data_IF_727704058099
#
_entry.id   IF_727704058099
#
_cell.length_a   1.000
_cell.length_b   1.000
_cell.length_c   1.000
_cell.angle_alpha   90.00
_cell.angle_beta   90.00
_cell.angle_gamma   90.00
#
_symmetry.space_group_name_H-M   'P 1'
#
loop_
_entity.id
_entity.type
_entity.pdbx_description
1 polymer ?
#
# COMPACT_ATOMS: atom_id res chain seq x y z
N UNK A 1 -0.38 6.14 -5.29
CA UNK A 1 1.25 5.64 -5.98
C UNK A 1 1.87 6.43 -6.52
N UNK A 2 0.96 7.52 -7.03
CA UNK A 2 1.80 8.70 -7.98
C UNK A 2 2.84 9.44 -6.92
N UNK A 3 3.10 9.58 -5.24
CA UNK A 3 4.07 10.02 -4.57
C UNK A 3 5.00 9.22 -4.48
N UNK A 4 4.65 8.01 -4.60
CA UNK A 4 6.12 7.23 -4.53
C UNK A 4 6.84 7.14 -5.46
N UNK A 5 5.91 7.52 -6.94
CA UNK A 5 6.84 7.43 -8.32
C UNK A 5 7.36 8.80 -7.94
N UNK A 6 6.91 9.96 -7.78
CA UNK A 6 7.77 11.08 -8.20
C UNK A 6 8.34 11.37 -7.15
N UNK A 7 8.34 10.84 -5.92
CA UNK A 7 9.71 11.00 -4.63
C UNK A 7 9.70 12.75 -4.33
N UNK A 8 8.51 13.69 -4.19
CA UNK A 8 8.40 15.12 -4.00
C UNK A 8 9.21 15.07 -2.79
N UNK A 9 9.42 16.46 -2.51
CA UNK A 9 10.72 16.93 -1.61
C UNK A 9 12.29 16.94 -2.42
N UNK A 10 12.54 15.70 -2.76
CA UNK A 10 14.17 15.86 -3.35
C UNK A 10 13.99 16.39 -4.94
N UNK A 11 13.58 16.29 -5.46
CA UNK A 11 13.77 15.93 -6.62
C UNK A 11 12.56 16.75 -7.60
N UNK A 12 11.52 16.74 -7.29
CA UNK A 12 10.38 17.15 -7.72
C UNK A 12 9.61 18.21 -6.68
N UNK A 13 9.93 19.70 -6.90
CA UNK A 13 9.19 20.29 -5.86
C UNK A 13 7.78 20.98 -6.78
N UNK A 14 7.03 21.69 -5.63
CA UNK A 14 5.38 21.79 -5.89
C UNK A 14 5.23 23.21 -6.77
N UNK A 15 6.77 23.81 -6.94
CA UNK A 15 7.15 24.50 -8.11
C UNK A 15 7.17 24.30 -9.61
N UNK A 16 7.41 23.03 -9.93
CA UNK A 16 7.72 22.23 -11.07
C UNK A 16 6.29 22.27 -11.74
N UNK A 17 5.63 21.97 -11.25
CA UNK A 17 3.75 21.73 -11.06
C UNK A 17 2.97 22.81 -11.12
N UNK A 18 3.48 23.90 -10.45
CA UNK A 18 2.74 24.82 -10.21
C UNK A 18 3.39 26.09 -10.23
N UNK A 19 4.00 26.50 -11.14
CA UNK A 19 4.87 27.66 -11.20
C UNK A 19 4.55 29.19 -10.38
N UNK A 20 3.22 29.06 -10.33
CA UNK A 20 3.09 30.14 -9.09
C UNK A 20 3.45 29.61 -8.14
N UNK A 21 3.61 29.17 -7.63
CA UNK A 21 3.87 27.99 -6.19
C UNK A 21 5.19 28.47 -5.99
N UNK A 22 5.10 29.12 -4.57
CA UNK A 22 6.36 29.65 -3.89
C UNK A 22 6.72 28.56 -2.65
N UNK A 23 8.05 28.22 -3.00
CA UNK A 23 7.97 26.77 -1.95
C UNK A 23 8.48 26.98 -0.65
N UNK A 24 7.90 26.89 0.16
CA UNK A 24 8.67 26.83 1.70
C UNK A 24 9.25 25.60 2.05
N UNK A 25 10.14 25.74 3.08
CA UNK A 25 11.18 24.25 3.53
C UNK A 25 10.35 23.44 3.85
N UNK A 26 9.38 23.34 3.91
CA UNK A 26 8.40 21.98 4.06
C UNK A 26 8.68 21.21 2.84
N UNK A 27 8.33 22.09 1.53
CA UNK A 27 8.22 21.60 0.09
C UNK A 27 9.64 20.64 -0.42
N UNK A 28 10.74 21.11 0.97
CA UNK A 28 11.68 20.43 0.27
C UNK A 28 12.22 19.17 1.46
N UNK A 29 11.46 18.60 2.22
CA UNK A 29 11.52 17.87 3.27
C UNK A 29 10.98 16.54 2.02
N UNK A 30 11.86 15.53 2.27
CA UNK A 30 11.63 14.20 1.75
C UNK A 30 10.32 13.59 2.06
N UNK A 31 9.80 13.30 0.67
CA UNK A 31 8.27 12.39 1.09
C UNK A 31 9.02 10.80 0.57
N UNK A 32 9.85 10.58 1.01
CA UNK A 32 10.30 8.98 1.08
C UNK A 32 9.36 7.98 2.30
N UNK A 33 8.95 7.60 1.50
CA UNK A 33 7.88 6.19 2.43
C UNK A 33 8.59 5.28 2.72
N UNK A 34 8.70 4.62 4.20
CA UNK A 34 9.57 3.64 4.31
C UNK A 34 8.40 2.68 4.49
N UNK A 35 6.88 2.52 4.32
CA UNK A 35 6.36 1.43 3.50
C UNK A 35 4.99 2.11 2.92
N UNK A 36 4.42 1.57 2.14
CA UNK A 36 3.07 1.82 1.21
C UNK A 36 1.79 1.00 1.49
N UNK A 37 0.95 1.89 2.18
CA UNK A 37 -0.52 0.38 2.22
C UNK A 37 -1.41 1.56 1.33
N UNK A 38 -1.83 0.89 0.37
CA UNK A 38 -2.48 1.84 -0.98
C UNK A 38 -3.95 0.54 -0.17
N UNK A 39 -5.03 1.55 0.43
CA UNK A 39 -6.18 0.76 0.20
C UNK A 39 -7.37 1.42 -0.63
N UNK A 40 -7.60 0.23 -1.32
CA UNK A 40 -8.48 1.07 -2.69
C UNK A 40 -7.81 1.85 -3.85
N UNK A 41 -6.93 1.84 -3.28
CA UNK A 41 -5.52 2.60 -3.85
C UNK A 41 -5.54 1.96 -5.87
N UNK A 42 -5.50 2.31 -6.50
CA UNK A 42 -5.47 2.71 -8.37
C UNK A 42 -3.67 1.73 -8.43
N UNK A 43 -3.57 0.77 -8.47
CA UNK A 43 -1.99 0.61 -9.45
C UNK A 43 -2.22 0.60 -10.97
N UNK A 44 -1.85 1.68 -11.23
CA UNK A 44 -2.41 2.81 -12.79
C UNK A 44 -0.89 2.20 -13.46
N UNK A 45 -1.08 1.82 -14.72
CA UNK A 45 0.14 1.30 -15.57
C UNK A 45 0.37 2.66 -16.40
N UNK A 46 1.81 2.70 -16.22
CA UNK A 46 1.85 4.30 -16.66
C UNK A 46 2.86 5.00 -16.03
N UNK A 47 2.58 4.59 -14.48
CA UNK A 47 3.92 5.47 -13.63
C UNK A 47 5.21 4.99 -14.18
N UNK A 48 6.21 5.96 -14.01
CA UNK A 48 7.49 5.83 -14.17
C UNK A 48 8.29 5.85 -12.63
N UNK A 49 8.23 4.65 -12.57
CA UNK A 49 8.52 4.24 -10.93
C UNK A 49 10.47 4.24 -10.88
N UNK A 50 11.16 4.65 -12.20
CA UNK A 50 12.96 4.84 -12.32
C UNK A 50 12.99 5.98 -11.62
N UNK A 51 12.20 6.98 -11.63
CA UNK A 51 12.74 7.92 -10.84
C UNK A 51 12.74 8.32 -9.48
N UNK A 52 12.52 6.92 -8.73
CA UNK A 52 12.41 6.99 -7.56
C UNK A 52 13.47 5.36 -7.06
N UNK A 53 14.59 5.63 -6.87
CA UNK A 53 15.69 4.52 -6.24
C UNK A 53 15.05 3.81 -4.90
N UNK A 54 14.36 4.50 -4.52
CA UNK A 54 14.32 3.96 -2.84
C UNK A 54 12.56 3.69 -2.13
N UNK A 55 11.97 2.74 -3.95
CA UNK A 55 10.73 2.31 -3.95
C UNK A 55 10.35 1.52 -2.59
N UNK A 56 9.34 2.17 -1.70
CA UNK A 56 9.13 0.93 -0.10
C UNK A 56 8.58 -0.34 -0.41
N UNK A 57 8.55 -0.93 0.18
CA UNK A 57 7.92 -1.91 0.40
C UNK A 57 6.30 -1.57 0.13
N UNK A 58 5.51 -2.42 -0.67
CA UNK A 58 3.69 -2.78 -1.16
C UNK A 58 3.25 -3.13 -0.07
N UNK A 59 2.00 -3.04 0.17
CA UNK A 59 0.91 -3.99 1.10
C UNK A 59 -0.27 -3.38 0.33
N UNK A 60 -0.86 -3.74 -0.68
CA UNK A 60 -1.94 -3.15 -1.27
C UNK A 60 -3.12 -3.77 -1.07
N UNK A 61 -4.53 -3.56 -0.77
CA UNK A 61 -5.69 -4.03 -0.38
C UNK A 61 -7.12 -3.88 -1.37
N UNK A 62 -7.78 -4.39 -1.60
CA UNK A 62 -8.98 -3.94 -2.60
C UNK A 62 -9.91 -5.19 -2.47
N UNK A 63 -11.76 -4.49 -2.50
CA UNK A 63 -12.48 -5.58 -2.63
C UNK A 63 -12.72 -6.01 -3.91
N UNK A 64 -12.99 -7.66 -3.92
CA UNK A 64 -13.10 -8.27 -5.23
C UNK A 64 -14.55 -7.63 -6.03
N UNK A 65 -15.35 -7.32 -5.26
CA UNK A 65 -16.75 -6.46 -5.68
C UNK A 65 -16.57 -4.73 -6.09
N UNK A 66 -15.48 -4.26 -5.69
CA UNK A 66 -14.86 -3.15 -6.02
C UNK A 66 -14.84 -3.28 -7.33
N UNK A 67 -16.06 -2.16 -7.97
CA UNK A 67 -15.78 -1.18 -9.80
C UNK A 67 -14.39 -0.93 -9.96
N UNK A 68 -13.37 -0.64 -9.12
CA UNK A 68 -12.22 -0.45 -9.58
C UNK A 68 -11.20 -1.69 -9.49
N UNK A 69 -11.86 -2.65 -9.07
CA UNK A 69 -10.79 -3.95 -9.40
C UNK A 69 -10.57 -4.50 -10.64
N UNK A 70 -11.32 -4.16 -11.89
CA UNK A 70 -11.01 -4.68 -12.82
C UNK A 70 -10.24 -4.10 -13.38
N UNK A 71 -10.25 -2.77 -12.85
CA UNK A 71 -9.16 -1.66 -13.53
C UNK A 71 -7.35 -1.84 -12.96
N UNK A 72 -7.19 -2.54 -11.53
CA UNK A 72 -6.22 -2.47 -11.14
C UNK A 72 -5.73 -4.13 -11.28
N UNK A 73 -6.36 -5.15 -10.59
CA UNK A 73 -5.95 -6.42 -11.08
C UNK A 73 -5.04 -6.42 -12.60
N UNK A 74 -5.16 -6.04 -13.74
CA UNK A 74 -4.14 -6.40 -14.71
C UNK A 74 -2.68 -5.72 -14.78
N UNK A 75 -2.96 -4.64 -13.40
CA UNK A 75 -1.64 -4.23 -13.39
C UNK A 75 -0.79 -4.99 -12.09
N UNK A 76 -0.95 -5.95 -11.60
CA UNK A 76 -0.68 -6.25 -10.40
C UNK A 76 0.72 -7.28 -10.93
N UNK A 77 0.63 -7.85 -12.25
CA UNK A 77 2.54 -8.37 -12.32
C UNK A 77 3.13 -7.17 -12.40
N UNK A 78 3.04 -6.08 -12.82
CA UNK A 78 3.68 -5.05 -13.28
C UNK A 78 4.20 -4.53 -11.69
N UNK A 79 3.14 -4.49 -11.03
CA UNK A 79 3.42 -4.29 -9.72
C UNK A 79 4.37 -5.04 -8.82
N UNK A 80 4.43 -6.28 -9.49
CA UNK A 80 5.45 -7.32 -8.73
C UNK A 80 6.87 -7.61 -8.94
N UNK A 81 6.77 -7.13 -10.55
CA UNK A 81 8.16 -6.63 -11.39
C UNK A 81 8.89 -5.39 -10.93
N UNK A 82 7.87 -4.27 -10.31
CA UNK A 82 8.42 -2.88 -10.06
C UNK A 82 8.97 -2.81 -8.48
N UNK A 83 8.14 -3.48 -7.38
CA UNK A 83 8.57 -3.30 -6.19
C UNK A 83 9.05 -4.74 -5.47
N UNK A 84 10.07 -4.32 -5.23
CA UNK A 84 11.34 -5.61 -4.41
C UNK A 84 9.89 -6.60 -3.41
N UNK A 85 9.41 -5.90 -2.64
CA UNK A 85 8.87 -6.21 -1.52
C UNK A 85 6.99 -5.79 -2.17
N UNK A 86 6.42 -6.47 -2.50
CA UNK A 86 5.13 -6.56 -2.77
C UNK A 86 3.93 -7.60 -2.43
N UNK A 87 3.05 -6.85 -1.59
CA UNK A 87 2.18 -8.01 -1.22
C UNK A 87 0.52 -7.54 -1.42
N UNK A 88 -0.06 -8.03 -1.71
CA UNK A 88 -1.63 -7.79 -2.41
C UNK A 88 -2.64 -8.58 -1.77
N UNK A 89 -3.61 -7.93 -1.47
CA UNK A 89 -4.96 -8.58 -0.73
C UNK A 89 -6.18 -8.28 -1.47
N UNK A 90 -6.54 -9.45 -2.21
CA UNK A 90 -7.94 -9.04 -2.55
C UNK A 90 -9.19 -9.85 -1.90
N UNK A 91 -9.43 -9.22 -1.19
CA UNK A 91 -10.67 -9.33 -0.45
C UNK A 91 -12.01 -9.92 -0.95
N UNK A 92 -12.43 -11.25 -0.72
CA UNK A 92 -13.82 -11.72 -1.29
C UNK A 92 -14.68 -10.57 -0.86
N UNK A 93 -15.90 -10.83 -1.70
CA UNK A 93 -17.52 -9.77 -1.75
C UNK A 93 -17.36 -8.29 -0.65
N UNK A 94 -16.40 -7.67 -0.86
CA UNK A 94 -15.84 -6.39 -0.28
C UNK A 94 -15.98 -5.40 -1.49
N UNK A 95 -16.85 -4.27 -1.20
CA UNK A 95 -17.40 -3.45 -2.72
C UNK A 95 -16.62 -2.58 -2.29
N UNK A 96 -16.38 -1.38 -3.16
CA UNK A 96 -15.21 -0.02 -2.66
C UNK A 96 -15.65 0.70 -1.50
N UNK A 97 -14.51 1.35 -1.05
CA UNK A 97 -14.81 2.22 0.24
C UNK A 97 -15.42 1.61 1.67
N UNK A 98 -15.61 -0.05 2.00
CA UNK A 98 -15.64 -0.72 3.00
C UNK A 98 -15.00 0.01 4.76
N UNK A 99 -14.01 0.65 4.36
CA UNK A 99 -12.92 1.39 5.22
C UNK A 99 -12.23 -0.25 5.90
N UNK A 100 -12.85 -0.03 7.33
CA UNK A 100 -12.12 -1.05 8.48
C UNK A 100 -12.95 -2.65 7.85
N UNK A 101 -14.35 -2.43 7.35
CA UNK A 101 -14.94 -3.71 7.13
C UNK A 101 -15.76 -4.41 8.39
N UNK A 102 -15.95 -3.02 9.34
CA UNK A 102 -16.24 -3.38 10.91
C UNK A 102 -17.58 -3.12 10.72
N UNK A 103 -18.47 -2.28 10.31
CA UNK A 103 -19.83 -1.75 10.19
C UNK A 103 -19.71 -0.94 11.06
N UNK A 104 -18.79 -0.03 11.09
CA UNK A 104 -18.78 1.33 11.71
C UNK A 104 -20.18 2.03 11.62
N UNK A 105 -20.78 2.90 12.43
CA UNK A 105 -21.92 3.86 12.23
C UNK A 105 -21.98 4.83 10.77
N UNK A 106 -22.96 3.96 10.08
CA UNK A 106 -22.71 4.69 8.29
C UNK A 106 -22.53 3.59 7.34
N UNK A 107 -21.85 2.91 7.71
CA UNK A 107 -21.55 1.46 6.98
C UNK A 107 -22.56 0.42 7.35
N UNK A 108 -23.37 -0.21 6.51
CA UNK A 108 -24.76 -0.82 7.27
C UNK A 108 -23.74 -2.67 7.00
N UNK A 109 -22.88 -2.90 6.05
CA UNK A 109 -22.51 -4.32 6.37
C UNK A 109 -21.16 -4.54 6.95
N UNK A 110 -21.03 -5.66 7.67
CA UNK A 110 -20.24 -6.25 7.86
C UNK A 110 -19.21 -7.27 6.73
N UNK A 111 -17.95 -7.07 6.53
CA UNK A 111 -17.58 -7.56 5.79
C UNK A 111 -16.03 -8.37 5.88
N UNK A 112 -16.65 -9.76 6.61
CA UNK A 112 -15.20 -10.76 7.51
C UNK A 112 -14.03 -10.72 6.76
N UNK A 113 -14.08 -10.85 5.83
CA UNK A 113 -12.75 -10.94 4.79
C UNK A 113 -11.77 -9.84 5.07
N UNK A 114 -12.87 -8.42 4.60
CA UNK A 114 -11.62 -7.22 4.36
C UNK A 114 -11.44 -6.82 5.75
N UNK A 115 -12.56 -6.84 6.89
CA UNK A 115 -11.66 -6.69 7.90
C UNK A 115 -10.53 -7.16 8.79
N UNK A 116 -10.06 -8.44 8.39
CA UNK A 116 -8.48 -8.61 8.34
C UNK A 116 -7.32 -7.39 7.97
N UNK A 117 -8.14 -6.89 6.82
CA UNK A 117 -6.35 -6.40 6.13
C UNK A 117 -5.69 -5.54 7.35
N UNK A 118 -6.52 -4.79 8.22
CA UNK A 118 -5.65 -3.84 9.45
C UNK A 118 -4.33 -4.37 10.19
N UNK A 119 -4.90 -6.07 10.83
CA UNK A 119 -4.15 -6.84 11.09
C UNK A 119 -2.91 -7.35 9.94
N UNK A 120 -3.34 -7.79 8.77
CA UNK A 120 -2.51 -7.93 7.98
C UNK A 120 -1.27 -7.02 7.33
N UNK A 121 -1.72 -5.69 7.51
CA UNK A 121 -0.95 -4.14 7.46
C UNK A 121 -0.07 -4.28 8.98
N UNK A 122 -0.69 -4.10 9.70
CA UNK A 122 0.09 -4.29 10.96
C UNK A 122 1.75 -5.25 10.71
N UNK A 123 1.19 -6.59 10.58
CA UNK A 123 2.29 -7.51 10.23
C UNK A 123 3.32 -7.25 9.53
N UNK A 124 2.73 -7.06 7.91
CA UNK A 124 3.59 -6.15 7.12
C UNK A 124 4.29 -5.56 7.31
N UNK A 125 4.05 -3.95 8.27
CA UNK A 125 4.97 -3.26 8.57
C UNK A 125 6.18 -3.09 9.27
N UNK A 126 5.47 -4.06 10.70
CA UNK A 126 6.42 -5.18 11.60
C UNK A 126 7.35 -5.58 10.98
N UNK A 127 7.53 -6.74 10.08
CA UNK A 127 8.10 -7.29 9.42
C UNK A 127 8.85 -6.59 8.54
N UNK A 128 8.55 -5.62 7.75
CA UNK A 128 9.60 -4.75 7.33
C UNK A 128 10.59 -3.33 7.74
N UNK A 129 10.00 -3.06 8.66
CA UNK A 129 10.66 -2.35 9.95
C UNK A 129 11.21 -2.72 11.09
N UNK A 130 11.88 -3.98 11.26
CA UNK A 130 12.65 -5.06 11.84
C UNK A 130 11.87 -4.90 13.36
N UNK A 131 10.61 -4.71 13.25
CA UNK A 131 9.27 -4.02 15.00
C UNK A 131 9.33 -6.05 15.57
N UNK A 132 9.00 -6.74 14.02
CA UNK A 132 8.86 -8.22 14.89
C UNK A 132 10.14 -9.02 15.58
N UNK A 133 10.42 -8.78 16.77
CA UNK A 133 11.25 -9.32 17.60
C UNK A 133 10.89 -10.64 18.06
N UNK A 134 9.79 -11.67 17.34
CA UNK A 134 9.18 -13.01 17.54
C UNK A 134 9.81 -14.08 16.65
N UNK A 135 11.18 -14.39 17.15
CA UNK A 135 11.52 -15.62 16.62
C UNK A 135 10.34 -16.50 16.81
N UNK A 136 10.00 -16.92 15.47
CA UNK A 136 9.07 -17.92 16.05
C UNK A 136 10.23 -19.12 16.34
N UNK A 137 9.78 -20.03 17.86
CA UNK A 137 10.93 -20.85 17.83
C UNK A 137 10.17 -22.24 16.65
N UNK A 138 10.77 -22.62 15.93
CA UNK A 138 10.37 -23.76 15.08
C UNK A 138 10.64 -25.19 15.74
N UNK A 139 11.45 -25.13 16.75
CA UNK A 139 11.02 -26.00 17.52
C UNK A 139 9.71 -26.65 18.30
N UNK A 140 9.44 -25.43 19.44
CA UNK A 140 7.97 -25.71 19.55
C UNK A 140 6.91 -25.79 18.97
N UNK A 141 6.93 -25.99 17.31
CA UNK A 141 5.64 -25.89 16.42
C UNK A 141 5.72 -27.34 16.33
N UNK A 142 5.54 -28.25 16.93
CA UNK A 142 5.41 -29.69 16.63
C UNK A 142 4.72 -29.97 15.16
N UNK A 143 5.27 -29.99 14.24
CA UNK A 143 4.67 -30.70 13.20
C UNK A 143 5.34 -32.28 12.94
N UNK A 144 4.16 -32.99 13.16
CA UNK A 144 3.76 -34.54 13.08
C UNK A 144 3.79 -34.47 11.67
N UNK A 145 5.02 -34.94 10.78
CA UNK A 145 4.77 -35.71 9.67
C UNK A 145 4.46 -36.95 9.71
#
# INVERSE_FOLDING_TARGET
MQVVADQFGTTNTPDKVYPSYVCDAVDYESADLNVAIPIYGLFVTGLDFTKNPNLPPVFGVVGQKDGLSAMMLPSLPECANTFKDFSFYLAPDAPHGVGLGTGTKGYVDYYTQIAQWPDMAVNFIESRLGLMEKKIDMDSVGFAW
#
